data_IF_205206550342
#
_entry.id   IF_205206550342
#
_cell.length_a   1.000
_cell.length_b   1.000
_cell.length_c   1.000
_cell.angle_alpha   90.00
_cell.angle_beta   90.00
_cell.angle_gamma   90.00
#
_symmetry.space_group_name_H-M   'P 1'
#
loop_
_entity.id
_entity.type
_entity.pdbx_description
1 polymer ?
#
# COMPACT_ATOMS: atom_id res chain seq x y z
N UNK A 1 -1.52 -6.49 -9.08
CA UNK A 1 -2.36 -5.83 -9.00
C UNK A 1 -2.63 -5.92 -7.11
N UNK A 2 -3.26 -5.12 -6.36
CA UNK A 2 -3.39 -4.78 -4.85
C UNK A 2 -4.35 -4.78 -4.14
N UNK A 3 -5.43 -4.98 -3.45
CA UNK A 3 -6.19 -4.67 -2.46
C UNK A 3 -6.22 -4.35 -1.92
N UNK A 4 -6.77 -2.70 -1.60
CA UNK A 4 -6.56 -2.25 -0.53
C UNK A 4 -7.68 -2.40 0.86
N UNK A 5 -7.22 -2.74 1.63
CA UNK A 5 -7.71 -3.30 2.64
C UNK A 5 -8.04 -2.34 3.85
N UNK A 6 -7.42 -1.72 4.08
CA UNK A 6 -7.49 -0.22 5.36
C UNK A 6 -6.47 0.78 4.64
N UNK A 7 -7.07 2.02 5.22
CA UNK A 7 -6.82 3.15 5.05
C UNK A 7 -6.44 3.80 6.73
N UNK A 8 -6.07 5.01 6.62
CA UNK A 8 -5.55 5.79 7.74
C UNK A 8 -4.89 6.64 7.89
N UNK A 9 -5.25 7.97 7.89
CA UNK A 9 -4.88 9.11 7.26
C UNK A 9 -4.35 9.58 8.88
N UNK A 10 -2.95 9.79 8.53
CA UNK A 10 -1.62 10.54 8.99
C UNK A 10 -1.21 12.11 8.55
N UNK A 11 -1.50 13.20 9.11
CA UNK A 11 -1.08 14.24 8.76
C UNK A 11 -2.02 14.46 7.13
N UNK A 12 -0.76 14.91 6.36
CA UNK A 12 -1.24 15.01 4.59
C UNK A 12 -0.74 13.64 3.82
N UNK A 13 -0.45 12.18 5.15
CA UNK A 13 -0.39 10.99 4.13
C UNK A 13 -1.49 10.05 4.62
N UNK A 14 -1.15 8.98 3.83
CA UNK A 14 -1.97 8.05 4.06
C UNK A 14 -1.62 7.12 4.50
N UNK A 15 -1.85 6.07 5.43
CA UNK A 15 -1.38 4.86 5.56
C UNK A 15 -2.19 3.79 4.95
N UNK A 16 -1.98 3.22 4.50
CA UNK A 16 -2.70 1.78 3.42
C UNK A 16 -2.16 0.78 3.68
N UNK A 17 -3.19 -0.18 4.01
CA UNK A 17 -2.62 -2.05 3.76
C UNK A 17 -3.21 -2.26 2.46
N UNK A 18 -2.31 -2.96 1.99
CA UNK A 18 -2.30 -3.40 0.67
C UNK A 18 -1.92 -5.56 0.88
N UNK A 19 -3.03 -6.09 0.28
CA UNK A 19 -2.90 -7.21 -0.04
C UNK A 19 -2.07 -7.97 -1.42
N UNK A 20 -1.63 -8.42 -1.59
CA UNK A 20 -1.23 -9.19 -2.80
C UNK A 20 0.82 -9.14 -2.71
N UNK A 21 0.93 -9.27 -4.17
CA UNK A 21 2.66 -10.16 -4.23
C UNK A 21 3.12 -8.10 -3.44
N UNK A 22 3.19 -8.57 -2.27
CA UNK A 22 4.17 -7.12 -1.62
C UNK A 22 5.55 -7.31 -1.72
N UNK A 23 6.06 -8.38 -2.02
CA UNK A 23 7.64 -8.19 -2.07
C UNK A 23 8.00 -7.45 -3.23
N UNK A 24 7.17 -6.84 -4.02
CA UNK A 24 7.60 -5.95 -5.36
C UNK A 24 7.49 -4.17 -4.64
N UNK A 25 7.31 -4.15 -3.64
CA UNK A 25 7.37 -2.59 -3.27
C UNK A 25 8.45 -2.25 -2.11
N UNK A 26 8.99 -0.94 -2.50
CA UNK A 26 10.03 -0.55 -1.99
C UNK A 26 9.62 1.02 -2.30
N UNK A 27 10.50 1.89 -1.16
CA UNK A 27 9.89 3.27 -1.18
C UNK A 27 10.51 3.89 -2.25
N UNK A 28 9.93 4.99 -3.06
CA UNK A 28 9.76 5.20 -4.36
C UNK A 28 8.80 4.59 -5.59
N UNK A 29 8.56 3.11 -4.73
CA UNK A 29 7.80 2.63 -5.71
C UNK A 29 6.15 3.37 -6.22
N UNK A 30 5.88 3.53 -7.58
CA UNK A 30 5.06 4.23 -7.75
C UNK A 30 4.01 2.84 -8.29
N UNK A 31 2.36 3.40 -7.62
CA UNK A 31 1.25 2.29 -7.93
C UNK A 31 -0.09 3.52 -8.33
N UNK A 32 -0.62 2.99 -9.74
CA UNK A 32 -1.82 3.53 -10.26
C UNK A 32 -3.08 2.93 -9.96
N UNK A 33 -4.13 3.77 -9.67
CA UNK A 33 -5.59 3.26 -10.27
C UNK A 33 -6.11 2.87 -11.49
N UNK A 34 -7.23 2.03 -11.37
CA UNK A 34 -7.56 2.12 -12.72
C UNK A 34 -8.34 3.44 -13.60
N UNK A 35 -7.97 4.66 -12.96
CA UNK A 35 -8.04 6.14 -13.49
C UNK A 35 -7.00 6.76 -13.87
N UNK A 36 -5.66 5.95 -13.92
CA UNK A 36 -4.57 6.18 -13.98
C UNK A 36 -3.93 6.78 -13.25
N UNK A 37 -4.44 7.36 -11.91
CA UNK A 37 -3.85 8.55 -11.30
C UNK A 37 -2.65 7.65 -10.21
N UNK A 38 -1.60 8.19 -10.25
CA UNK A 38 -0.25 7.51 -9.40
C UNK A 38 0.10 7.78 -8.38
N UNK A 39 0.12 7.15 -7.34
CA UNK A 39 0.78 7.41 -6.26
C UNK A 39 2.07 7.08 -5.82
N UNK A 40 2.89 7.50 -4.76
CA UNK A 40 4.65 6.89 -4.40
C UNK A 40 4.25 6.63 -3.13
N UNK A 41 5.02 5.53 -3.16
CA UNK A 41 4.89 4.57 -2.03
C UNK A 41 6.38 5.55 -1.11
N UNK A 42 6.10 6.38 0.09
CA UNK A 42 7.30 7.10 1.18
C UNK A 42 7.68 5.99 1.53
N UNK A 43 7.21 5.06 1.75
CA UNK A 43 7.74 4.22 3.27
C UNK A 43 6.89 3.07 3.24
N UNK A 44 7.64 1.52 2.92
CA UNK A 44 7.38 0.61 3.49
C UNK A 44 7.21 -0.36 4.98
N UNK A 45 6.29 -0.30 5.65
CA UNK A 45 6.19 -0.55 7.34
C UNK A 45 7.19 -2.05 7.14
N UNK A 46 7.81 -2.16 8.09
CA UNK A 46 7.95 -3.72 8.48
C UNK A 46 7.10 -3.70 10.09
N UNK A 47 5.74 -5.12 9.77
CA UNK A 47 5.20 -5.33 10.26
C UNK A 47 5.06 -6.90 11.31
N UNK A 48 5.32 -6.78 12.61
CA UNK A 48 5.84 -7.77 13.25
C UNK A 48 4.52 -8.71 13.09
N UNK A 49 4.62 -9.99 12.38
CA UNK A 49 3.73 -11.11 12.72
C UNK A 49 4.55 -12.29 13.58
N UNK A 50 3.32 -12.96 13.70
CA UNK A 50 3.56 -14.12 14.81
C UNK A 50 3.83 -15.67 14.20
N UNK A 51 3.45 -15.66 12.63
CA UNK A 51 3.96 -16.39 11.68
C UNK A 51 4.50 -15.81 10.77
N UNK A 52 6.21 -16.44 10.58
CA UNK A 52 6.60 -15.85 9.40
C UNK A 52 5.84 -15.44 7.88
N UNK A 53 5.08 -17.00 8.02
CA UNK A 53 4.52 -17.34 6.47
C UNK A 53 3.12 -15.98 6.14
N UNK A 54 2.96 -15.13 7.32
CA UNK A 54 2.32 -14.00 7.06
C UNK A 54 2.33 -12.46 6.07
N UNK A 55 4.18 -12.88 6.56
CA UNK A 55 4.61 -11.70 6.35
C UNK A 55 4.79 -11.30 5.07
N UNK A 56 4.18 -12.49 4.24
CA UNK A 56 4.10 -12.75 2.30
C UNK A 56 2.69 -11.76 1.98
N UNK A 57 1.86 -12.40 2.94
CA UNK A 57 -0.13 -11.86 2.61
C UNK A 57 -0.12 -10.37 2.93
N UNK A 58 0.17 -9.20 3.22
CA UNK A 58 0.20 -7.82 3.11
C UNK A 58 1.12 -7.04 3.81
N UNK A 59 1.41 -6.03 3.57
CA UNK A 59 1.58 -4.88 4.26
C UNK A 59 1.21 -3.64 4.18
N UNK A 60 1.74 -2.65 4.55
CA UNK A 60 1.18 -1.37 5.11
C UNK A 60 2.63 -0.49 4.66
N UNK A 61 1.97 0.37 3.32
CA UNK A 61 2.46 1.69 3.00
C UNK A 61 2.25 2.43 3.61
N UNK A 62 3.42 3.96 3.68
CA UNK A 62 2.31 5.13 3.53
C UNK A 62 3.17 6.08 2.33
N UNK A 63 2.08 6.59 1.94
CA UNK A 63 1.28 7.20 0.73
C UNK A 63 1.48 8.68 0.78
N UNK A 64 1.81 9.44 -0.02
CA UNK A 64 1.86 11.04 -0.01
C UNK A 64 0.36 11.37 -0.36
N UNK A 65 -0.04 12.36 0.12
CA UNK A 65 -1.59 13.02 0.39
C UNK A 65 -2.26 12.40 -0.84
N UNK A 66 -3.72 11.53 -0.26
CA UNK A 66 -4.28 10.74 -1.76
C UNK A 66 -5.71 10.29 -0.84
N UNK A 67 -6.60 10.68 -2.34
CA UNK A 67 -7.98 9.81 -1.63
C UNK A 67 -8.17 8.79 -1.84
N UNK A 68 -7.73 7.38 -1.78
CA UNK A 68 -7.81 5.96 -1.78
C UNK A 68 -8.66 5.67 -0.30
N UNK A 69 -9.68 4.63 -1.05
CA UNK A 69 -10.32 4.41 -0.18
C UNK A 69 -10.62 2.17 0.08
N UNK A 70 -10.94 2.09 1.13
CA UNK A 70 -10.93 0.82 1.53
C UNK A 70 -11.85 -0.15 0.23
N UNK A 71 -11.41 -1.13 -0.35
CA UNK A 71 -11.73 -2.28 -1.60
C UNK A 71 -11.39 -1.57 -2.85
N UNK A 72 -10.69 -0.41 -2.90
CA UNK A 72 -9.91 -0.10 -4.31
C UNK A 72 -8.42 -0.50 -5.04
N UNK A 73 -8.36 -1.03 -5.88
CA UNK A 73 -7.17 -1.62 -6.48
C UNK A 73 -6.52 -0.79 -7.20
N UNK A 74 -5.43 -1.11 -6.47
CA UNK A 74 -3.74 -0.34 -7.36
C UNK A 74 -2.88 -1.24 -7.72
N UNK A 75 -2.21 -0.90 -8.92
CA UNK A 75 -0.91 -1.44 -9.68
C UNK A 75 -0.06 -1.19 -9.90
N UNK A 76 1.41 -1.96 -9.86
CA UNK A 76 2.48 -0.98 -9.72
C UNK A 76 2.68 -0.52 -11.60
N UNK A 77 3.47 0.62 -11.70
CA UNK A 77 3.55 1.33 -12.95
C UNK A 77 4.67 0.56 -13.73
#
# INVERSE_FOLDING_TARGET
MFKVLDVFKIGDMLSVTLDGKCEMLKNGTKLYDKSGRTYEVVSVAMTRYNDPSDIAKSTTVLLKACDIETGSELFIA
#
